data_IF_427662293190
#
_entry.id   IF_427662293190
#
_cell.length_a   1.000
_cell.length_b   1.000
_cell.length_c   1.000
_cell.angle_alpha   90.00
_cell.angle_beta   90.00
_cell.angle_gamma   90.00
#
_symmetry.space_group_name_H-M   'P 1'
#
loop_
_entity.id
_entity.type
_entity.pdbx_description
1 polymer ?
#
# COMPACT_ATOMS: atom_id res chain seq x y z
N UNK A 1 -0.44 4.64 0.94
CA UNK A 1 0.21 4.72 2.59
C UNK A 1 -0.54 4.30 3.23
N UNK A 2 -0.19 3.36 4.47
CA UNK A 2 -0.73 2.37 5.28
C UNK A 2 -0.51 3.33 6.72
N UNK A 3 -1.94 3.19 7.20
CA UNK A 3 -2.78 3.61 8.54
C UNK A 3 -2.37 2.70 9.87
N UNK A 4 -1.97 3.18 10.92
CA UNK A 4 -1.95 2.21 12.01
C UNK A 4 -3.02 1.80 12.49
N UNK A 5 -4.15 1.52 11.54
CA UNK A 5 -5.30 0.80 12.02
C UNK A 5 -5.95 -0.60 11.57
N UNK A 6 -6.91 -0.94 12.31
CA UNK A 6 -7.64 -2.60 11.76
C UNK A 6 -9.00 -1.56 11.70
N UNK A 7 -9.32 -2.33 10.47
CA UNK A 7 -10.92 -1.13 10.11
C UNK A 7 -12.29 -2.59 10.69
N UNK A 8 -12.09 -3.71 10.14
CA UNK A 8 -12.75 -4.09 10.39
C UNK A 8 -13.69 -5.10 9.36
N UNK A 9 -14.08 -3.95 8.48
CA UNK A 9 -14.95 -3.44 7.71
C UNK A 9 -14.52 -2.15 6.26
N UNK A 10 -14.88 -1.94 5.15
CA UNK A 10 -14.89 -0.70 4.84
C UNK A 10 -15.01 -1.54 2.81
N UNK A 11 -14.90 0.06 2.13
CA UNK A 11 -14.16 -0.12 1.07
C UNK A 11 -12.77 -0.72 0.64
N UNK A 12 -12.96 -1.57 -0.69
CA UNK A 12 -11.26 -2.28 -0.38
C UNK A 12 -10.65 -1.13 -1.68
N UNK A 13 -9.35 -1.18 -1.22
CA UNK A 13 -8.39 -0.26 -2.14
C UNK A 13 -8.28 -0.86 -3.86
N UNK A 14 -8.27 -2.46 -3.72
CA UNK A 14 -8.36 -3.06 -5.04
C UNK A 14 -9.38 -3.79 -5.29
N UNK A 15 -9.75 -4.10 -6.15
CA UNK A 15 -10.88 -5.18 -6.31
C UNK A 15 -10.68 -6.75 -6.25
N UNK A 16 -11.35 -7.62 -5.91
CA UNK A 16 -11.15 -8.80 -6.24
C UNK A 16 -10.58 -9.33 -7.54
N UNK A 17 -9.98 -10.33 -7.77
CA UNK A 17 -9.60 -10.95 -9.60
C UNK A 17 -8.98 -9.61 -9.93
N UNK A 18 -8.08 -8.46 -9.71
CA UNK A 18 -7.57 -7.80 -10.62
C UNK A 18 -5.76 -8.96 -10.75
N UNK A 19 -5.63 -8.46 -11.67
CA UNK A 19 -4.15 -9.26 -12.70
C UNK A 19 -3.02 -8.41 -11.50
N UNK A 20 -2.38 -9.47 -11.35
CA UNK A 20 -0.71 -9.52 -10.62
C UNK A 20 -0.04 -8.46 -11.33
N UNK A 21 0.68 -7.32 -11.05
CA UNK A 21 1.73 -6.47 -11.00
C UNK A 21 3.14 -6.76 -10.08
N UNK A 22 4.05 -7.20 -10.64
CA UNK A 22 5.18 -7.43 -10.32
C UNK A 22 6.26 -5.68 -9.85
N UNK A 23 5.28 -5.50 -8.50
CA UNK A 23 6.45 -4.11 -7.97
C UNK A 23 7.63 -3.96 -7.40
N UNK A 24 8.52 -2.79 -7.39
CA UNK A 24 9.77 -2.56 -6.84
C UNK A 24 9.28 -1.79 -5.93
N UNK A 25 9.91 -1.86 -4.63
CA UNK A 25 9.77 -0.48 -3.82
C UNK A 25 11.05 0.28 -3.50
N UNK A 26 10.29 1.30 -4.40
CA UNK A 26 11.50 2.33 -4.48
C UNK A 26 12.08 3.16 -3.12
N UNK A 27 11.12 3.35 -2.48
CA UNK A 27 11.01 4.26 -0.91
C UNK A 27 10.12 3.87 0.04
N UNK A 28 10.93 4.53 1.03
CA UNK A 28 9.72 3.77 2.45
C UNK A 28 9.51 5.22 3.28
N UNK A 29 8.84 5.86 3.60
CA UNK A 29 8.79 7.09 4.76
C UNK A 29 7.82 6.85 5.85
N UNK A 30 8.40 7.42 7.35
CA UNK A 30 7.67 6.69 8.31
C UNK A 30 7.38 8.09 8.88
N UNK A 31 6.27 8.53 9.47
CA UNK A 31 5.72 9.33 9.88
C UNK A 31 5.60 9.43 11.31
N UNK A 32 5.85 10.62 12.09
CA UNK A 32 5.25 10.52 13.51
C UNK A 32 4.44 9.80 14.22
N UNK A 33 3.07 9.99 13.34
CA UNK A 33 1.57 9.30 14.02
C UNK A 33 1.74 7.93 13.44
N UNK A 34 2.96 7.24 12.86
CA UNK A 34 2.98 5.68 12.88
C UNK A 34 2.75 5.83 10.96
N UNK A 35 2.45 6.55 10.66
CA UNK A 35 1.43 6.36 9.09
C UNK A 35 3.19 6.05 8.23
N UNK A 36 3.01 4.76 7.54
CA UNK A 36 3.86 4.78 6.66
C UNK A 36 3.70 4.99 4.95
N UNK A 37 4.05 5.45 4.37
CA UNK A 37 4.15 5.71 2.67
C UNK A 37 5.16 4.87 1.90
N UNK A 38 4.83 4.30 1.43
CA UNK A 38 5.63 3.28 0.53
C UNK A 38 5.56 3.86 -1.26
N UNK A 39 6.66 4.19 -1.81
CA UNK A 39 6.54 4.19 -3.10
C UNK A 39 7.08 3.29 -3.66
N UNK A 40 6.22 2.99 -4.84
CA UNK A 40 6.30 1.82 -5.56
C UNK A 40 6.67 1.60 -7.62
N UNK A 41 7.54 1.21 -7.87
CA UNK A 41 7.41 0.85 -9.78
C UNK A 41 6.77 0.19 -10.22
N UNK A 42 6.54 -0.15 -11.28
CA UNK A 42 5.80 -1.16 -11.93
C UNK A 42 7.30 -2.24 -12.54
N UNK A 43 7.44 -3.01 -12.49
CA UNK A 43 9.06 -3.70 -12.90
C UNK A 43 7.96 -4.60 -14.50
N UNK A 44 8.53 -4.53 -15.31
CA UNK A 44 8.23 -5.19 -16.58
C UNK A 44 8.75 -6.90 -16.72
#
# INVERSE_FOLDING_TARGET
>A
MTYPVVLGSGQRLFPEGMDKFKLKLEATETFPTGVVTHIYCVVR
#
